data_IF_035941541773
#
_entry.id   IF_035941541773
#
_cell.length_a   1.000
_cell.length_b   1.000
_cell.length_c   1.000
_cell.angle_alpha   90.00
_cell.angle_beta   90.00
_cell.angle_gamma   90.00
#
_symmetry.space_group_name_H-M   'P 1'
#
loop_
_entity.id
_entity.type
_entity.pdbx_description
1 polymer ?
#
# COMPACT_ATOMS: atom_id res chain seq x y z
N UNK A 1 -22.47 -15.18 -31.22
CA UNK A 1 -21.75 -13.63 -30.64
C UNK A 1 -21.00 -14.21 -29.53
N UNK A 2 -21.07 -15.40 -28.48
CA UNK A 2 -20.64 -16.42 -27.53
C UNK A 2 -19.30 -16.67 -27.76
N UNK A 3 -19.45 -17.55 -28.69
CA UNK A 3 -18.19 -18.32 -28.94
C UNK A 3 -16.68 -17.46 -29.52
N UNK A 4 -16.68 -16.19 -30.10
CA UNK A 4 -15.99 -15.61 -30.23
C UNK A 4 -15.27 -14.77 -29.00
N UNK A 5 -15.80 -14.51 -28.05
CA UNK A 5 -16.26 -14.23 -26.43
C UNK A 5 -15.20 -14.89 -25.62
N UNK A 6 -14.91 -15.96 -25.81
CA UNK A 6 -14.84 -17.13 -25.33
C UNK A 6 -13.59 -17.77 -25.85
N UNK A 7 -13.72 -17.91 -27.15
CA UNK A 7 -11.87 -17.56 -27.54
C UNK A 7 -10.84 -16.51 -27.47
N UNK A 8 -11.68 -15.15 -27.81
CA UNK A 8 -10.80 -14.10 -27.21
C UNK A 8 -10.71 -14.22 -25.95
N UNK A 9 -11.14 -14.96 -25.00
CA UNK A 9 -10.57 -14.88 -23.12
C UNK A 9 -10.03 -15.96 -23.00
N UNK A 10 -9.96 -17.19 -23.62
CA UNK A 10 -8.94 -18.41 -24.20
C UNK A 10 -7.57 -17.83 -24.64
N UNK A 11 -7.38 -16.94 -25.46
CA UNK A 11 -6.35 -16.38 -26.31
C UNK A 11 -5.69 -15.47 -25.46
N UNK A 12 -6.64 -14.78 -24.54
CA UNK A 12 -5.86 -13.31 -23.84
C UNK A 12 -5.46 -14.30 -22.37
N UNK A 13 -5.77 -15.34 -21.69
CA UNK A 13 -5.03 -16.09 -20.96
C UNK A 13 -3.80 -16.89 -21.45
N UNK A 14 -3.91 -17.29 -22.21
CA UNK A 14 -2.33 -18.05 -22.89
C UNK A 14 -1.66 -17.05 -23.07
N UNK A 15 -1.56 -15.75 -23.24
CA UNK A 15 -0.53 -15.01 -23.57
C UNK A 15 -0.08 -14.53 -21.70
N UNK A 16 -0.58 -14.84 -21.11
CA UNK A 16 -0.30 -15.03 -19.58
C UNK A 16 1.81 -15.83 -19.30
N UNK A 17 1.27 -17.20 -20.42
CA UNK A 17 2.08 -18.23 -19.82
C UNK A 17 3.24 -18.33 -20.44
N UNK A 18 3.58 -16.61 -21.46
CA UNK A 18 5.26 -16.75 -22.64
C UNK A 18 5.89 -16.13 -22.23
N UNK A 19 5.76 -15.82 -20.42
CA UNK A 19 6.88 -14.70 -19.94
C UNK A 19 7.58 -15.96 -18.90
N UNK A 20 8.72 -16.84 -19.45
CA UNK A 20 9.57 -17.80 -19.17
C UNK A 20 11.06 -16.78 -17.64
N UNK A 21 10.58 -15.28 -18.30
CA UNK A 21 11.11 -14.41 -17.19
C UNK A 21 10.04 -14.02 -16.22
N UNK A 22 10.31 -14.17 -14.73
CA UNK A 22 9.86 -13.62 -13.39
C UNK A 22 10.15 -11.93 -13.45
N UNK A 23 9.29 -10.72 -14.27
CA UNK A 23 9.31 -9.49 -13.90
C UNK A 23 9.82 -9.15 -12.43
N UNK A 24 8.90 -9.48 -11.63
CA UNK A 24 8.51 -9.51 -10.29
C UNK A 24 9.84 -9.39 -9.61
N UNK A 25 10.89 -10.88 -9.59
CA UNK A 25 12.30 -10.80 -9.28
C UNK A 25 13.35 -10.18 -9.42
N UNK A 26 13.07 -9.74 -11.66
CA UNK A 26 14.17 -8.78 -11.95
C UNK A 26 14.29 -7.58 -12.07
N UNK A 27 12.83 -7.16 -11.66
CA UNK A 27 13.18 -5.68 -11.06
C UNK A 27 13.55 -5.80 -9.93
N UNK A 28 13.03 -6.69 -8.86
CA UNK A 28 13.59 -6.36 -7.46
C UNK A 28 15.32 -6.82 -7.92
N UNK A 29 16.06 -7.58 -7.92
CA UNK A 29 17.13 -7.86 -8.32
C UNK A 29 17.72 -6.45 -8.77
N UNK A 30 17.50 -5.97 -9.49
CA UNK A 30 17.84 -4.73 -9.92
C UNK A 30 18.70 -3.45 -9.38
N UNK A 31 17.04 -3.69 -8.70
CA UNK A 31 17.00 -2.52 -7.16
C UNK A 31 17.89 -3.17 -6.38
N UNK A 32 17.68 -3.89 -5.70
CA UNK A 32 18.22 -4.46 -4.31
C UNK A 32 20.15 -4.96 -4.20
N UNK A 33 20.32 -5.55 -6.01
CA UNK A 33 21.86 -6.08 -5.64
C UNK A 33 22.87 -4.60 -6.21
N UNK A 34 22.16 -3.67 -6.57
CA UNK A 34 23.13 -2.69 -6.66
C UNK A 34 23.10 -1.40 -6.00
N UNK A 35 22.13 -1.76 -4.72
CA UNK A 35 21.79 -0.88 -3.99
C UNK A 35 23.01 -0.17 -3.24
N UNK A 36 22.92 1.23 -2.86
CA UNK A 36 23.58 1.37 -2.48
C UNK A 36 23.71 1.46 -0.98
N UNK A 37 24.32 0.57 -0.21
CA UNK A 37 23.83 0.36 1.09
C UNK A 37 24.02 1.57 2.39
N UNK A 38 24.73 2.10 2.12
CA UNK A 38 24.85 3.39 2.87
C UNK A 38 23.61 4.23 3.09
N UNK A 39 22.41 4.05 1.85
CA UNK A 39 21.18 4.67 2.15
C UNK A 39 20.51 3.40 2.84
N UNK A 40 20.70 2.34 3.38
CA UNK A 40 19.80 1.47 4.26
C UNK A 40 19.26 2.04 5.33
N UNK A 41 19.78 2.73 5.59
CA UNK A 41 19.31 3.17 7.13
C UNK A 41 18.09 4.62 6.88
N UNK A 42 18.80 5.35 5.92
CA UNK A 42 17.59 6.52 4.83
C UNK A 42 16.07 5.54 5.07
N UNK A 43 15.96 4.63 4.01
CA UNK A 43 15.03 4.24 3.79
C UNK A 43 14.82 3.09 4.54
N UNK A 44 15.04 2.32 5.71
CA UNK A 44 14.32 1.78 6.91
C UNK A 44 13.59 3.09 7.22
N UNK A 45 14.31 3.66 7.77
CA UNK A 45 13.47 5.45 8.55
C UNK A 45 12.48 5.85 7.89
N UNK A 46 12.05 5.91 5.99
CA UNK A 46 11.38 5.97 5.56
C UNK A 46 10.40 5.09 5.90
N UNK A 47 10.54 3.22 5.87
CA UNK A 47 9.76 2.45 5.86
C UNK A 47 9.30 2.50 7.23
N UNK A 48 9.81 3.09 8.44
CA UNK A 48 9.15 3.02 9.78
C UNK A 48 8.22 4.15 9.82
N UNK A 49 8.23 5.21 9.27
CA UNK A 49 7.50 6.45 9.49
C UNK A 49 6.04 6.09 9.52
N UNK A 50 5.67 5.01 8.89
CA UNK A 50 4.17 4.64 8.20
C UNK A 50 3.88 4.26 9.81
N UNK A 51 4.55 4.37 10.63
CA UNK A 51 3.60 3.59 12.53
C UNK A 51 3.18 4.59 12.73
N UNK A 52 4.00 6.08 13.01
CA UNK A 52 3.38 7.45 13.84
C UNK A 52 2.71 7.79 12.67
N UNK A 53 2.99 8.32 11.42
CA UNK A 53 2.38 8.84 10.12
C UNK A 53 1.01 7.86 10.52
N UNK A 54 0.79 6.99 9.98
CA UNK A 54 -0.58 6.68 9.93
C UNK A 54 -1.37 6.52 10.72
N UNK A 55 -0.73 6.53 12.08
CA UNK A 55 -2.27 6.71 12.86
C UNK A 55 -2.37 7.93 13.54
N UNK A 56 -1.02 9.05 13.73
CA UNK A 56 -1.22 10.44 14.29
C UNK A 56 -1.98 10.95 13.10
N UNK A 57 -1.71 10.98 12.20
CA UNK A 57 -2.86 11.94 11.33
C UNK A 57 -4.01 11.59 11.32
N UNK A 58 -4.73 10.71 11.43
CA UNK A 58 -6.24 10.46 11.94
C UNK A 58 -6.88 10.73 13.01
N UNK A 59 -6.10 10.82 13.73
CA UNK A 59 -5.94 11.24 15.68
C UNK A 59 -5.91 12.41 15.40
N UNK A 60 -5.27 13.45 14.87
CA UNK A 60 -4.94 14.67 15.02
C UNK A 60 -6.13 15.46 14.42
N UNK A 61 -6.13 14.86 13.13
CA UNK A 61 -7.61 14.98 12.76
C UNK A 61 -9.05 14.85 13.01
N UNK A 62 -9.34 13.83 14.06
CA UNK A 62 -10.19 13.56 15.16
C UNK A 62 -10.22 14.18 16.17
N UNK A 63 -8.72 14.57 16.90
CA UNK A 63 -8.86 15.50 18.31
C UNK A 63 -8.87 17.21 17.86
N UNK A 64 -8.40 17.68 16.88
CA UNK A 64 -8.70 19.31 16.05
C UNK A 64 -10.52 18.76 16.24
N UNK A 65 -11.04 17.86 15.39
CA UNK A 65 -12.41 18.28 15.33
C UNK A 65 -13.21 17.95 16.30
N UNK A 66 -12.73 17.57 17.64
CA UNK A 66 -13.04 17.49 18.86
C UNK A 66 -13.31 18.47 19.68
N UNK A 67 -11.87 19.15 19.35
CA UNK A 67 -11.84 20.49 20.25
C UNK A 67 -12.51 21.39 19.97
N UNK A 68 -12.12 21.77 18.12
CA UNK A 68 -12.93 22.78 17.56
C UNK A 68 -14.76 22.68 17.48
N UNK A 69 -15.27 21.26 17.90
CA UNK A 69 -16.48 20.92 17.93
C UNK A 69 -16.88 21.22 16.26
N UNK A 70 -16.09 20.53 15.32
CA UNK A 70 -16.23 20.37 13.74
C UNK A 70 -16.34 18.86 13.96
N UNK A 71 -17.97 19.09 13.81
CA UNK A 71 -18.51 17.40 13.37
C UNK A 71 -17.74 16.93 11.91
N UNK A 72 -17.50 17.42 11.04
CA UNK A 72 -17.00 17.36 9.24
C UNK A 72 -15.87 16.77 9.60
N UNK A 73 -14.99 17.65 10.30
CA UNK A 73 -13.11 17.12 10.91
C UNK A 73 -13.26 16.33 11.39
N UNK A 74 -14.47 15.72 12.48
CA UNK A 74 -14.43 14.15 13.51
C UNK A 74 -14.56 13.30 12.48
N UNK A 75 -15.61 13.17 11.47
CA UNK A 75 -16.03 12.59 10.39
C UNK A 75 -14.55 12.26 9.98
N UNK A 76 -14.11 12.74 9.07
CA UNK A 76 -12.99 12.70 8.30
C UNK A 76 -11.45 11.83 9.53
N UNK A 77 -11.34 12.42 10.38
CA UNK A 77 -10.61 11.47 11.37
C UNK A 77 -11.22 9.91 11.61
N UNK A 78 -12.52 9.96 11.37
CA UNK A 78 -12.75 8.69 11.68
C UNK A 78 -12.89 7.73 10.44
N UNK A 79 -13.16 8.56 9.13
CA UNK A 79 -13.58 7.62 8.20
C UNK A 79 -11.39 7.23 7.63
N UNK A 80 -10.66 7.82 7.62
CA UNK A 80 -9.31 7.78 8.16
C UNK A 80 -8.68 6.32 8.47
N UNK A 81 -9.00 6.51 9.92
CA UNK A 81 -8.98 5.63 11.20
C UNK A 81 -9.99 3.90 10.07
N UNK A 82 -10.91 4.22 9.71
CA UNK A 82 -11.44 3.04 9.50
C UNK A 82 -10.96 2.48 8.23
N UNK A 83 -10.85 3.30 6.99
CA UNK A 83 -9.82 3.17 6.14
C UNK A 83 -8.38 2.22 6.52
N UNK A 84 -7.83 2.90 7.15
CA UNK A 84 -6.35 2.11 8.13
C UNK A 84 -6.70 0.96 8.31
N UNK A 85 -7.82 0.45 9.51
CA UNK A 85 -8.52 -0.58 9.87
C UNK A 85 -9.13 -1.50 8.38
N UNK A 86 -9.40 -0.95 7.51
CA UNK A 86 -10.06 -2.14 6.55
C UNK A 86 -9.13 -2.40 5.73
N UNK A 87 -8.24 -1.89 5.57
CA UNK A 87 -6.82 -1.92 4.60
C UNK A 87 -5.83 -2.90 5.24
N UNK A 88 -5.62 -2.49 6.61
CA UNK A 88 -4.59 -3.16 7.22
C UNK A 88 -5.63 -4.50 7.49
N UNK A 89 -6.56 -4.73 8.04
CA UNK A 89 -7.14 -5.97 7.78
C UNK A 89 -7.32 -6.70 6.76
N UNK A 90 -7.45 -6.39 5.54
CA UNK A 90 -7.39 -6.97 4.47
C UNK A 90 -6.24 -7.62 3.90
N UNK A 91 -5.58 -6.76 4.32
CA UNK A 91 -3.67 -7.27 4.06
C UNK A 91 -3.21 -8.04 4.99
N UNK A 92 -3.84 -8.28 6.27
CA UNK A 92 -3.51 -9.27 7.21
C UNK A 92 -4.20 -10.71 6.73
N UNK A 93 -5.29 -10.59 6.53
CA UNK A 93 -6.60 -11.91 5.60
C UNK A 93 -5.34 -12.50 4.59
N UNK A 94 -5.17 -11.59 3.57
CA UNK A 94 -4.49 -12.01 1.96
C UNK A 94 -3.34 -12.87 2.58
N UNK A 95 -2.27 -12.16 3.49
CA UNK A 95 -1.04 -12.74 4.09
C UNK A 95 -1.44 -14.14 4.35
N UNK A 96 -2.37 -14.23 5.15
CA UNK A 96 -2.73 -15.55 5.59
C UNK A 96 -3.18 -16.60 4.60
N UNK A 97 -3.98 -16.27 3.66
CA UNK A 97 -4.45 -16.98 2.74
C UNK A 97 -3.37 -17.34 1.36
N UNK A 98 -2.72 -16.24 1.42
CA UNK A 98 -1.58 -16.38 -0.13
C UNK A 98 -0.71 -17.17 0.33
N UNK A 99 -0.11 -16.69 1.83
CA UNK A 99 1.48 -17.21 2.34
C UNK A 99 2.35 -17.39 1.32
N UNK A 100 2.53 -16.21 0.76
CA UNK A 100 3.82 -16.70 0.02
C UNK A 100 5.28 -15.84 0.70
N UNK A 101 6.08 -16.79 0.11
CA UNK A 101 7.41 -16.98 0.63
C UNK A 101 7.90 -15.22 0.69
N UNK A 102 8.90 -14.73 1.11
CA UNK A 102 9.56 -13.82 0.79
C UNK A 102 10.74 -13.45 -0.46
N UNK A 103 11.34 -12.63 -0.59
CA UNK A 103 11.94 -12.40 -1.59
C UNK A 103 13.36 -13.52 -1.50
N UNK A 104 13.99 -13.00 -0.22
CA UNK A 104 15.05 -13.78 -0.02
C UNK A 104 15.27 -15.17 0.54
N UNK A 105 14.15 -15.85 0.80
CA UNK A 105 13.49 -16.98 0.78
C UNK A 105 14.06 -17.69 -0.20
N UNK A 106 13.44 -17.18 -1.16
CA UNK A 106 13.31 -17.83 -2.82
C UNK A 106 14.53 -17.57 -3.16
N UNK A 107 15.17 -16.98 -3.31
CA UNK A 107 16.29 -16.00 -4.17
C UNK A 107 17.41 -15.58 -3.35
N UNK A 108 18.81 -16.43 -2.65
CA UNK A 108 19.60 -16.43 -2.07
C UNK A 108 20.69 -14.75 -2.82
N UNK A 109 20.23 -14.67 -3.63
CA UNK A 109 20.90 -13.30 -4.20
C UNK A 109 20.46 -12.15 -3.92
N UNK A 110 19.13 -11.97 -3.06
CA UNK A 110 18.29 -10.94 -2.39
C UNK A 110 18.98 -10.54 -1.12
N UNK A 111 20.03 -9.43 -1.20
CA UNK A 111 20.47 -9.18 0.20
C UNK A 111 19.27 -8.19 1.31
N UNK A 112 18.14 -8.81 2.36
CA UNK A 112 17.41 -8.26 3.13
C UNK A 112 18.32 -7.22 3.94
N UNK A 113 17.59 -6.00 4.15
CA UNK A 113 18.21 -5.59 5.39
C UNK A 113 17.91 -6.05 7.16
N UNK A 114 16.54 -6.56 6.57
CA UNK A 114 16.43 -7.16 8.28
C UNK A 114 15.42 -8.54 7.74
N UNK A 115 15.14 -9.52 8.31
CA UNK A 115 14.15 -10.39 8.37
C UNK A 115 13.00 -10.17 8.99
N UNK A 116 11.96 -10.45 8.12
CA UNK A 116 10.32 -10.12 8.83
C UNK A 116 10.17 -11.95 8.91
N UNK A 117 9.02 -12.50 9.71
CA UNK A 117 8.66 -13.62 9.93
C UNK A 117 7.48 -13.97 9.27
N UNK A 118 6.57 -12.53 8.81
CA UNK A 118 5.27 -12.95 8.21
C UNK A 118 5.14 -12.84 6.79
N UNK A 119 4.20 -13.68 6.24
CA UNK A 119 4.07 -13.76 3.84
C UNK A 119 4.55 -12.44 3.73
N UNK A 120 5.38 -12.12 2.52
CA UNK A 120 5.39 -11.29 1.58
C UNK A 120 4.65 -10.97 1.05
N UNK A 121 3.15 -11.33 0.66
CA UNK A 121 1.96 -10.17 0.24
C UNK A 121 0.82 -10.36 0.95
N UNK A 122 0.38 -9.04 0.89
CA UNK A 122 0.41 -8.21 0.17
C UNK A 122 1.26 -6.58 0.82
N UNK A 123 2.27 -6.18 0.77
CA UNK A 123 3.15 -5.22 1.60
C UNK A 123 2.54 -4.26 2.82
N UNK A 124 2.31 -4.71 3.91
CA UNK A 124 1.46 -3.83 4.77
C UNK A 124 1.98 -2.28 4.79
N UNK A 125 3.35 -2.12 5.08
CA UNK A 125 3.57 -0.77 5.19
C UNK A 125 3.69 -0.04 3.95
N UNK A 126 3.77 -0.50 2.47
CA UNK A 126 2.84 -0.38 1.58
C UNK A 126 1.08 0.61 1.18
N UNK A 127 0.70 -0.47 2.03
CA UNK A 127 -1.01 -0.99 2.13
C UNK A 127 -0.91 0.29 3.03
N UNK A 128 -0.21 0.62 4.71
CA UNK A 128 -0.59 2.00 5.35
C UNK A 128 -0.66 2.75 4.60
N UNK A 129 0.69 3.39 4.17
CA UNK A 129 1.02 4.45 3.48
C UNK A 129 0.22 4.87 2.25
N UNK A 130 -0.62 4.17 1.32
CA UNK A 130 -1.22 4.71 0.17
C UNK A 130 -2.34 4.70 0.94
N UNK A 131 -2.58 3.98 2.15
CA UNK A 131 -4.60 4.51 2.58
C UNK A 131 -4.51 6.06 3.49
N UNK A 132 -2.99 5.76 4.13
CA UNK A 132 -3.14 7.29 4.56
C UNK A 132 -3.22 8.59 3.77
N UNK A 133 -2.07 8.02 3.15
CA UNK A 133 -1.88 9.40 1.27
C UNK A 133 -3.26 9.43 1.01
N UNK A 134 -4.08 8.82 0.46
CA UNK A 134 -5.33 8.68 -0.14
C UNK A 134 -6.37 9.15 0.99
N UNK A 135 -6.68 9.00 2.02
CA UNK A 135 -7.34 9.45 3.08
C UNK A 135 -7.24 10.74 3.29
N UNK A 136 -6.00 11.41 3.58
CA UNK A 136 -5.45 13.04 3.34
C UNK A 136 -5.81 13.45 2.37
N UNK A 137 -5.21 12.98 1.15
CA UNK A 137 -5.64 13.63 0.21
C UNK A 137 -7.09 14.31 -0.17
N UNK A 138 -7.76 13.25 -0.07
CA UNK A 138 -9.24 13.05 -0.13
C UNK A 138 -9.83 13.94 1.05
N UNK A 139 -9.48 14.84 2.06
CA UNK A 139 -9.55 15.16 3.31
C UNK A 139 -9.39 16.76 2.44
N UNK A 140 -8.54 17.41 2.20
CA UNK A 140 -8.10 18.23 2.01
C UNK A 140 -7.93 18.84 0.34
N UNK A 141 -8.13 17.96 -0.67
CA UNK A 141 -8.14 18.41 -1.94
C UNK A 141 -7.35 19.32 -2.18
N UNK A 142 -5.89 19.73 -1.50
CA UNK A 142 -5.05 20.65 -2.12
C UNK A 142 -3.97 19.98 -2.30
N UNK A 143 -3.19 20.13 -3.85
CA UNK A 143 -2.27 20.30 -4.38
C UNK A 143 -0.90 19.98 -3.77
N UNK A 144 -0.64 20.38 -2.76
CA UNK A 144 0.30 20.82 -1.56
C UNK A 144 0.11 19.90 -0.56
N UNK A 145 -0.45 19.04 -0.92
CA UNK A 145 -0.95 17.99 0.45
C UNK A 145 -0.81 16.93 -0.31
N UNK A 146 -1.52 16.80 -1.42
CA UNK A 146 -1.91 15.23 -2.00
C UNK A 146 -0.50 14.97 -2.88
N UNK A 147 0.53 16.09 -3.44
CA UNK A 147 1.94 16.08 -4.33
C UNK A 147 3.19 15.33 -2.70
N UNK A 148 3.07 15.71 -1.74
CA UNK A 148 4.17 14.91 -0.44
C UNK A 148 3.53 13.85 -0.06
N UNK A 149 1.89 13.72 0.29
CA UNK A 149 1.63 12.70 0.74
C UNK A 149 1.95 11.39 0.09
N UNK A 150 1.64 11.47 -1.52
CA UNK A 150 1.97 10.52 -2.34
C UNK A 150 3.39 10.03 -2.39
N UNK A 151 4.41 11.11 -2.36
CA UNK A 151 5.87 11.03 -2.53
C UNK A 151 6.37 10.32 -1.43
N UNK A 152 5.32 10.61 -0.04
CA UNK A 152 6.02 9.92 0.88
C UNK A 152 5.71 8.56 1.08
N UNK A 153 4.08 8.28 0.48
CA UNK A 153 3.64 6.70 0.19
C UNK A 153 4.52 6.24 -0.90
N UNK A 154 5.09 6.73 -2.62
CA UNK A 154 6.05 6.35 -3.24
C UNK A 154 7.59 5.70 -2.69
N UNK A 155 7.66 6.67 -1.60
CA UNK A 155 8.99 6.40 -0.93
C UNK A 155 9.14 5.13 -0.12
N UNK A 156 8.13 5.12 0.63
CA UNK A 156 8.08 3.87 1.54
C UNK A 156 7.90 2.97 0.71
N UNK A 157 6.88 2.67 -0.73
CA UNK A 157 6.57 1.19 -1.22
C UNK A 157 8.47 1.18 -1.58
N UNK A 158 9.17 2.32 -2.28
CA UNK A 158 9.91 1.75 -3.27
C UNK A 158 11.29 1.39 -1.93
N UNK A 159 11.22 2.33 -0.27
CA UNK A 159 11.86 1.58 0.48
C UNK A 159 11.99 -0.05 0.77
N UNK A 160 10.54 -0.66 0.54
CA UNK A 160 10.35 -2.06 0.84
C UNK A 160 11.37 -2.99 -0.25
N UNK A 161 11.44 -2.42 -1.61
CA UNK A 161 12.24 -3.12 -2.57
C UNK A 161 13.51 -2.89 -2.35
N UNK A 162 14.04 -1.37 -2.52
CA UNK A 162 14.98 -1.15 -1.56
C UNK A 162 16.05 -2.00 -0.63
N UNK A 163 14.71 -2.47 0.49
CA UNK A 163 15.15 -3.47 1.69
C UNK A 163 15.48 -4.88 1.56
N UNK A 164 14.85 -5.18 0.10
CA UNK A 164 15.00 -6.16 -0.20
C UNK A 164 14.00 -7.66 0.22
N UNK A 165 12.79 -6.67 1.35
CA UNK A 165 11.70 -7.72 1.96
C UNK A 165 10.31 -7.70 1.03
N UNK A 166 10.35 -7.37 0.04
CA UNK A 166 8.83 -7.45 -0.89
C UNK A 166 9.10 -7.39 -2.27
N UNK A 167 8.39 -8.03 -3.19
CA UNK A 167 8.65 -8.03 -4.36
C UNK A 167 7.57 -6.87 -5.17
N UNK A 168 7.78 -6.76 -5.91
CA UNK A 168 7.31 -5.22 -6.77
C UNK A 168 5.50 -5.31 -6.40
N UNK A 169 5.49 -6.61 -7.11
CA UNK A 169 3.65 -6.94 -6.62
C UNK A 169 3.26 -7.26 -5.79
N UNK A 170 3.81 -7.14 -4.68
CA UNK A 170 2.96 -7.11 -2.99
C UNK A 170 3.08 -6.00 -2.86
N UNK A 171 4.15 -4.94 -3.32
CA UNK A 171 3.94 -3.22 -3.34
C UNK A 171 2.80 -2.65 -4.20
N UNK A 172 2.95 -3.27 -4.98
CA UNK A 172 1.33 -2.39 -6.26
C UNK A 172 0.36 -3.04 -5.45
N UNK A 173 0.39 -4.57 -4.91
CA UNK A 173 -1.07 -4.89 -4.48
C UNK A 173 -1.57 -4.28 -3.10
N UNK A 174 -0.49 -4.38 -2.39
CA UNK A 174 -0.69 -3.34 -1.00
C UNK A 174 -1.23 -1.50 -1.48
N UNK A 175 -0.17 -1.05 -2.63
CA UNK A 175 -0.76 0.35 -2.96
C UNK A 175 -2.41 0.32 -3.26
N UNK A 176 -2.61 -0.71 -4.24
CA UNK A 176 -3.96 -0.81 -4.33
C UNK A 176 -5.30 -0.98 -3.67
N UNK A 177 -5.14 -1.71 -2.22
CA UNK A 177 -5.50 -1.92 -1.32
C UNK A 177 -5.85 -1.48 -0.43
N UNK A 178 -4.56 -0.27 -0.08
CA UNK A 178 -4.93 0.79 0.32
C UNK A 178 -5.30 2.06 -0.04
N UNK A 179 -5.12 2.79 -1.24
CA UNK A 179 -5.45 3.27 -1.91
C UNK A 179 -7.29 3.39 -1.96
N UNK A 180 -7.53 2.01 -2.58
CA UNK A 180 -8.76 1.62 -2.54
C UNK A 180 -10.03 1.44 -1.66
N UNK A 181 -9.47 0.83 -0.89
CA UNK A 181 -9.74 1.19 1.00
C UNK A 181 -10.58 2.61 0.92
N UNK A 182 -9.32 3.46 1.18
CA UNK A 182 -9.52 4.94 1.41
C UNK A 182 -10.48 5.88 0.93
N UNK A 183 -10.67 5.07 -0.33
CA UNK A 183 -11.35 5.83 -1.52
C UNK A 183 -12.71 5.50 -1.10
N UNK A 184 -12.83 3.82 -0.96
CA UNK A 184 -14.79 3.29 -0.48
C UNK A 184 -14.90 3.85 0.46
N UNK A 185 -14.22 3.99 2.04
CA UNK A 185 -14.49 4.11 2.97
C UNK A 185 -15.05 6.24 2.88
N UNK A 186 -14.42 7.24 2.01
CA UNK A 186 -14.56 8.24 1.63
C UNK A 186 -15.97 8.51 0.45
N UNK A 187 -16.32 7.18 -0.23
CA UNK A 187 -17.34 7.58 -0.66
C UNK A 187 -19.02 6.73 0.15
N UNK A 188 -18.31 5.92 1.17
CA UNK A 188 -19.53 5.47 1.94
C UNK A 188 -19.82 6.58 2.83
N UNK A 189 -18.58 7.46 3.31
CA UNK A 189 -18.91 8.50 3.99
C UNK A 189 -19.73 9.49 3.51
N UNK A 190 -19.94 9.80 2.48
CA UNK A 190 -20.12 10.71 1.38
C UNK A 190 -21.45 9.96 1.35
N UNK A 191 -21.91 9.33 0.88
CA UNK A 191 -23.19 8.56 0.63
C UNK A 191 -23.98 9.15 1.85
N UNK A 192 -23.84 8.35 3.05
CA UNK A 192 -24.22 8.76 4.61
C UNK A 192 -24.39 10.21 4.75
N UNK A 193 -23.71 10.53 4.35
CA UNK A 193 -24.15 12.52 4.32
C UNK A 193 -25.49 12.81 3.76
N UNK A 194 -25.67 12.14 2.40
CA UNK A 194 -26.59 13.06 1.52
C UNK A 194 -28.09 12.11 1.36
N UNK A 195 -27.84 11.46 2.75
CA UNK A 195 -29.20 10.83 3.20
C UNK A 195 -30.01 11.52 4.18
N UNK A 196 -28.91 12.65 5.05
CA UNK A 196 -29.42 13.24 5.90
C UNK A 196 -29.73 14.78 5.69
#
# INVERSE_FOLDING_TARGET
MTKFATIFFALFLLNFSLFAQNPDIDILKKINQDRNQNLDKLFNGISKSVYPLGVALPISLLGMGIIKKDKNLQRKGLTSLASLAISMGTTYSLKKIINRDRPYITYPNIQPYYIENDPAFPSGHTTAAFSTATSISLTFKKWYVVVPAYTWAGAVAYSRLHLGVHYPSDVLAGAAIGAGSAWLCYKVNRWLQMEK
#
